data_IF_577080913614
#
_entry.id   IF_577080913614
#
_cell.length_a   1.000
_cell.length_b   1.000
_cell.length_c   1.000
_cell.angle_alpha   90.00
_cell.angle_beta   90.00
_cell.angle_gamma   90.00
#
_symmetry.space_group_name_H-M   'P 1'
#
loop_
_entity.id
_entity.type
_entity.pdbx_description
1 polymer ?
#
# COMPACT_ATOMS: atom_id res chain seq x y z
N UNK A 1 -7.74 -10.74 5.76
CA UNK A 1 -7.13 -10.04 6.58
C UNK A 1 -6.83 -8.55 6.31
N UNK A 2 -6.62 -8.25 4.65
CA UNK A 2 -6.02 -6.83 4.34
C UNK A 2 -6.83 -5.40 5.01
N UNK A 3 -8.42 -5.92 4.56
CA UNK A 3 -9.79 -5.28 5.59
C UNK A 3 -9.49 -4.52 7.05
N UNK A 4 -9.08 -5.07 7.64
CA UNK A 4 -8.69 -5.27 9.10
C UNK A 4 -7.52 -4.45 9.58
N UNK A 5 -6.26 -4.75 8.59
CA UNK A 5 -5.10 -3.36 8.68
C UNK A 5 -5.36 -2.20 8.49
N UNK A 6 -6.30 -2.26 7.07
CA UNK A 6 -6.56 -0.68 7.06
C UNK A 6 -7.46 -0.68 8.10
N UNK A 7 -8.34 -1.02 8.42
CA UNK A 7 -9.47 -0.41 9.65
C UNK A 7 -8.92 -0.04 11.08
N UNK A 8 -7.29 -1.10 11.14
CA UNK A 8 -6.60 -0.59 12.34
C UNK A 8 -5.75 0.92 11.96
N UNK A 9 -5.46 0.72 10.88
CA UNK A 9 -4.37 2.40 10.05
C UNK A 9 -5.47 3.36 10.47
N UNK A 10 -7.02 3.21 9.81
CA UNK A 10 -7.84 4.17 9.78
C UNK A 10 -8.26 4.40 11.43
N UNK A 11 -8.38 3.50 12.56
CA UNK A 11 -8.70 3.71 13.43
C UNK A 11 -7.20 4.60 14.29
N UNK A 12 -6.12 4.31 13.91
CA UNK A 12 -5.00 4.90 14.49
C UNK A 12 -4.76 6.55 13.96
N UNK A 13 -5.27 6.69 12.74
CA UNK A 13 -4.95 8.08 12.07
C UNK A 13 -5.85 9.14 12.92
N UNK A 14 -7.12 8.47 13.34
CA UNK A 14 -8.11 9.40 14.19
C UNK A 14 -7.26 9.75 15.77
N UNK A 15 -6.44 8.80 16.31
CA UNK A 15 -6.10 9.40 17.25
C UNK A 15 -4.94 10.32 17.50
N UNK A 16 -4.65 11.05 16.13
CA UNK A 16 -2.93 11.81 15.98
C UNK A 16 -2.10 11.15 15.97
N UNK A 17 -2.27 9.89 15.94
CA UNK A 17 -0.28 9.25 15.29
C UNK A 17 -0.76 9.43 13.76
N UNK A 18 0.28 8.84 13.32
CA UNK A 18 0.86 9.09 12.09
C UNK A 18 1.30 7.90 11.71
N UNK A 19 0.65 6.74 11.37
CA UNK A 19 0.96 5.55 11.05
C UNK A 19 1.55 4.94 10.14
N UNK A 20 2.21 4.15 9.66
CA UNK A 20 2.90 3.45 8.67
C UNK A 20 2.19 2.35 8.31
N UNK A 21 2.00 2.46 7.19
CA UNK A 21 1.17 1.25 6.20
C UNK A 21 1.76 0.69 6.67
N UNK A 22 2.43 -1.00 6.02
CA UNK A 22 3.26 -1.94 6.07
C UNK A 22 3.21 -3.04 5.17
N UNK A 23 2.85 -3.76 3.53
CA UNK A 23 2.16 -4.32 3.30
C UNK A 23 3.39 -5.35 2.32
N UNK A 24 3.23 -6.57 2.79
CA UNK A 24 4.75 -7.29 2.86
C UNK A 24 4.09 -8.41 1.70
N UNK A 25 4.87 -8.69 0.70
CA UNK A 25 4.77 -9.26 -0.83
C UNK A 25 2.69 -9.50 -0.67
N UNK A 26 2.52 -8.27 -1.01
CA UNK A 26 0.93 -8.13 -1.17
C UNK A 26 0.75 -8.43 -2.24
N UNK A 27 1.34 -8.22 -3.64
CA UNK A 27 0.76 -8.05 -4.80
C UNK A 27 0.54 -10.01 -5.48
N UNK A 28 1.77 -10.39 -4.54
CA UNK A 28 1.84 -12.10 -4.94
C UNK A 28 0.30 -13.07 -4.60
N UNK A 29 -0.24 -12.05 -3.61
CA UNK A 29 -1.38 -12.89 -3.16
C UNK A 29 -2.24 -12.47 -3.16
N UNK A 30 -2.99 -11.39 -4.69
CA UNK A 30 -3.96 -10.37 -4.43
C UNK A 30 -4.14 -10.96 -6.31
N UNK A 31 -5.27 -10.97 -6.60
CA UNK A 31 -5.93 -11.48 -7.98
C UNK A 31 -6.02 -9.39 -8.33
N UNK A 32 -5.83 -8.80 -9.97
CA UNK A 32 -5.72 -7.78 -10.44
C UNK A 32 -6.48 -6.90 -9.64
N UNK A 33 -7.62 -7.46 -9.76
CA UNK A 33 -9.16 -6.45 -9.52
C UNK A 33 -8.73 -5.97 -7.90
N UNK A 34 -8.42 -7.08 -6.85
CA UNK A 34 -8.07 -6.64 -5.54
C UNK A 34 -6.51 -5.52 -5.77
N UNK A 35 -5.47 -5.93 -6.70
CA UNK A 35 -4.77 -4.77 -6.40
C UNK A 35 -4.72 -3.68 -7.09
N UNK A 36 -5.81 -3.30 -7.96
CA UNK A 36 -6.57 -1.97 -8.71
C UNK A 36 -7.66 -1.65 -7.01
N UNK A 37 -8.34 -2.06 -6.43
CA UNK A 37 -8.67 -1.84 -5.56
C UNK A 37 -7.16 -1.51 -4.15
N UNK A 38 -6.41 -1.80 -4.07
CA UNK A 38 -5.47 -1.55 -3.21
C UNK A 38 -4.51 -0.17 -3.48
N UNK A 39 -4.15 -0.23 -4.67
CA UNK A 39 -3.86 1.39 -5.33
C UNK A 39 -5.21 2.41 -5.47
N UNK A 40 -6.35 1.83 -5.56
CA UNK A 40 -8.00 3.06 -5.41
C UNK A 40 -7.36 3.63 -3.68
N UNK A 41 -7.86 2.59 -2.61
CA UNK A 41 -7.36 3.02 -1.34
C UNK A 41 -5.95 3.74 -1.01
N UNK A 42 -4.94 3.35 -1.37
CA UNK A 42 -3.77 3.66 -1.35
C UNK A 42 -3.43 5.38 -2.06
N UNK A 43 -4.50 5.32 -2.84
CA UNK A 43 -4.60 6.78 -3.23
C UNK A 43 -5.54 7.82 -2.34
N UNK A 44 -6.23 7.18 -1.61
CA UNK A 44 -6.72 8.24 -0.53
C UNK A 44 -5.84 9.13 0.16
N UNK A 45 -6.39 10.43 0.40
CA UNK A 45 -5.03 10.92 1.50
C UNK A 45 -4.87 10.80 2.97
N UNK A 46 -6.17 9.94 3.41
CA UNK A 46 -5.99 9.37 4.45
C UNK A 46 -4.60 8.35 4.73
N UNK A 47 -4.36 7.46 3.64
CA UNK A 47 -3.06 6.65 3.22
C UNK A 47 -1.76 7.65 3.33
N UNK A 48 -0.95 8.30 3.85
CA UNK A 48 -0.14 9.22 3.56
C UNK A 48 1.46 8.64 3.73
N UNK A 49 1.31 7.47 4.16
CA UNK A 49 2.85 6.68 4.58
C UNK A 49 2.57 5.68 4.49
N UNK A 50 3.60 4.68 3.66
CA UNK A 50 3.06 3.21 2.82
C UNK A 50 4.48 3.01 2.75
N UNK A 51 4.28 1.77 2.99
CA UNK A 51 5.98 0.72 2.67
C UNK A 51 5.49 -0.40 2.08
N UNK A 52 5.97 -0.35 1.20
CA UNK A 52 5.92 -1.94 0.36
C UNK A 52 6.88 -3.11 -0.22
N UNK A 53 6.89 -4.18 0.71
CA UNK A 53 8.18 -4.96 0.21
C UNK A 53 7.39 -6.11 -0.78
N UNK A 54 8.39 -6.38 -1.96
CA UNK A 54 8.25 -7.53 -2.72
C UNK A 54 8.84 -8.02 -3.37
N UNK A 55 9.09 -9.67 -3.48
CA UNK A 55 9.99 -9.89 -4.44
C UNK A 55 10.35 -10.04 -6.25
N UNK A 56 9.55 -9.55 -6.88
CA UNK A 56 9.03 -8.93 -7.81
C UNK A 56 8.94 -7.71 -8.40
N UNK A 57 10.27 -6.92 -8.61
CA UNK A 57 10.75 -5.60 -8.69
C UNK A 57 9.89 -5.16 -10.26
N UNK A 58 9.87 -5.91 -11.20
CA UNK A 58 9.12 -5.33 -12.39
C UNK A 58 7.51 -4.91 -11.69
N UNK A 59 6.79 -5.78 -11.26
CA UNK A 59 5.94 -5.52 -11.32
C UNK A 59 5.71 -4.78 -10.47
N UNK A 60 6.09 -4.46 -8.93
CA UNK A 60 5.86 -3.73 -7.99
C UNK A 60 5.70 -2.43 -8.72
N UNK A 61 7.45 -2.35 -9.16
CA UNK A 61 7.17 -0.73 -9.85
C UNK A 61 5.76 -0.41 -11.11
N UNK A 62 5.41 -1.20 -11.97
CA UNK A 62 4.21 -0.94 -13.02
C UNK A 62 3.53 -0.84 -12.17
N UNK A 63 2.86 -1.61 -10.76
CA UNK A 63 1.75 -0.91 -9.86
C UNK A 63 1.91 0.50 -9.34
N UNK A 64 2.81 0.29 -8.83
CA UNK A 64 3.51 1.88 -8.28
C UNK A 64 3.47 2.85 -9.28
N UNK A 65 3.37 2.51 -10.37
CA UNK A 65 3.50 3.97 -11.72
C UNK A 65 1.76 4.37 -11.54
N UNK A 66 0.67 3.19 -11.48
CA UNK A 66 -0.43 3.75 -11.36
C UNK A 66 -1.13 4.43 -9.69
N UNK A 67 -0.27 4.17 -8.91
CA UNK A 67 -0.50 5.04 -7.42
C UNK A 67 0.09 6.99 -8.20
N UNK A 68 -1.29 8.02 -8.03
CA UNK A 68 -0.89 9.14 -8.27
C UNK A 68 -0.39 10.20 -6.92
N UNK A 69 0.61 9.56 -6.17
CA UNK A 69 1.53 9.70 -5.27
C UNK A 69 3.23 9.26 -5.53
N UNK A 70 3.97 10.54 -4.85
CA UNK A 70 5.66 10.28 -5.21
C UNK A 70 6.00 8.81 -4.41
N UNK A 71 7.11 8.23 -4.70
CA UNK A 71 7.32 6.61 -4.45
C UNK A 71 9.00 6.67 -4.56
N UNK A 72 9.57 5.94 -3.71
CA UNK A 72 10.76 5.55 -3.94
C UNK A 72 11.08 4.27 -3.86
N UNK A 73 12.18 3.65 -4.60
CA UNK A 73 12.35 2.35 -4.28
C UNK A 73 13.37 2.16 -4.00
N UNK A 74 13.81 1.16 -3.51
CA UNK A 74 14.78 0.55 -2.63
C UNK A 74 15.27 -0.56 -2.87
N UNK A 75 16.54 -0.72 -3.28
CA UNK A 75 17.32 -2.08 -3.82
C UNK A 75 17.96 -2.49 -3.01
N UNK A 76 17.67 -3.90 -2.23
CA UNK A 76 18.56 -4.46 -0.80
C UNK A 76 19.44 -5.66 -1.31
#
# INVERSE_FOLDING_TARGET
MIALKLAQFDYLSKLKSNPILLLDDIFDKLDDSRVEQIINLVNEEKFNQIFISDTNKIRSENIIKKVNKSYKIFEI
#
